data_IF_761763159529
#
_entry.id   IF_761763159529
#
_cell.length_a   1.000
_cell.length_b   1.000
_cell.length_c   1.000
_cell.angle_alpha   90.00
_cell.angle_beta   90.00
_cell.angle_gamma   90.00
#
_symmetry.space_group_name_H-M   'P 1'
#
loop_
_entity.id
_entity.type
_entity.pdbx_description
1 polymer ?
#
# COMPACT_ATOMS: atom_id res chain seq x y z
N UNK A 1 42.83 8.70 -53.14
CA UNK A 1 42.01 9.21 -52.08
C UNK A 1 42.27 8.98 -50.66
N UNK A 2 42.57 9.63 -49.49
CA UNK A 2 43.57 9.55 -48.38
C UNK A 2 42.09 8.31 -47.81
N UNK A 3 42.15 7.04 -46.65
CA UNK A 3 41.65 6.70 -45.85
C UNK A 3 42.22 7.31 -44.77
N UNK A 4 41.20 8.02 -43.73
CA UNK A 4 41.41 8.08 -42.59
C UNK A 4 40.84 7.36 -42.15
N UNK A 5 41.49 6.57 -40.63
CA UNK A 5 40.88 5.66 -39.52
C UNK A 5 40.99 6.34 -38.32
N UNK A 6 40.04 6.61 -37.63
CA UNK A 6 39.37 7.20 -36.53
C UNK A 6 39.51 6.03 -35.23
N UNK A 7 39.90 6.71 -34.03
CA UNK A 7 40.17 5.83 -33.06
C UNK A 7 39.26 5.17 -32.10
N UNK A 8 39.37 3.74 -31.70
CA UNK A 8 38.12 3.45 -30.58
C UNK A 8 38.74 3.97 -29.35
N UNK A 9 38.04 4.80 -28.91
CA UNK A 9 38.11 5.17 -27.34
C UNK A 9 37.58 3.76 -26.21
N UNK A 10 38.77 3.12 -25.76
CA UNK A 10 38.36 2.36 -24.75
C UNK A 10 37.91 3.31 -23.29
N UNK A 11 36.76 2.93 -22.89
CA UNK A 11 36.64 3.72 -21.70
C UNK A 11 36.83 2.43 -20.60
N UNK A 12 37.57 2.35 -19.77
CA UNK A 12 38.07 1.47 -18.90
C UNK A 12 37.30 1.70 -17.13
N UNK A 13 37.02 0.74 -17.06
CA UNK A 13 36.44 0.45 -15.81
C UNK A 13 36.65 1.11 -14.60
N UNK A 14 35.70 1.66 -13.73
CA UNK A 14 36.08 1.50 -12.61
C UNK A 14 35.79 0.51 -11.80
N UNK A 15 36.04 -0.27 -11.17
CA UNK A 15 36.12 -1.45 -10.28
C UNK A 15 36.80 -0.94 -9.18
N UNK A 16 35.63 -0.43 -8.16
CA UNK A 16 36.23 -0.57 -6.46
C UNK A 16 36.63 -2.50 -5.87
N UNK A 17 37.97 -2.22 -6.00
CA UNK A 17 38.12 -3.90 -5.00
C UNK A 17 38.79 -3.54 -3.87
N UNK A 18 38.13 -4.13 -2.97
CA UNK A 18 37.83 -3.68 -1.46
C UNK A 18 38.60 -4.84 -0.82
N UNK A 19 40.15 -4.41 -0.60
CA UNK A 19 41.15 -5.26 0.15
C UNK A 19 41.22 -5.26 1.55
N UNK A 20 41.07 -6.44 1.80
CA UNK A 20 40.88 -7.69 2.76
C UNK A 20 42.54 -7.82 3.00
N UNK A 21 42.91 -7.82 3.91
CA UNK A 21 43.95 -7.76 5.18
C UNK A 21 43.11 -7.72 6.79
N UNK A 22 44.00 -8.55 7.71
CA UNK A 22 45.22 -9.75 7.65
C UNK A 22 44.96 -10.06 8.80
N UNK A 23 45.21 -11.15 9.57
CA UNK A 23 44.98 -11.81 10.63
C UNK A 23 46.17 -11.52 11.86
N UNK A 24 45.34 -11.28 13.04
CA UNK A 24 45.78 -11.90 14.02
C UNK A 24 44.80 -12.17 15.18
N UNK A 25 45.20 -12.92 16.12
CA UNK A 25 44.60 -13.79 16.98
C UNK A 25 43.91 -13.60 18.17
N UNK A 26 43.00 -13.53 18.08
CA UNK A 26 42.58 -14.23 19.95
C UNK A 26 41.34 -15.21 19.50
N UNK A 27 41.21 -16.06 20.30
CA UNK A 27 40.07 -16.97 20.77
C UNK A 27 39.55 -16.29 21.76
N UNK A 28 38.12 -15.81 21.81
CA UNK A 28 37.64 -16.05 22.85
C UNK A 28 35.96 -16.15 22.49
N UNK A 29 35.62 -17.45 23.55
CA UNK A 29 34.53 -17.98 22.75
C UNK A 29 32.98 -17.25 24.03
N UNK A 30 32.31 -16.51 23.40
CA UNK A 30 31.76 -15.89 24.52
C UNK A 30 30.34 -15.49 23.86
N UNK A 31 29.05 -16.52 23.80
CA UNK A 31 27.90 -16.38 23.53
C UNK A 31 27.07 -15.90 22.52
N UNK A 32 26.47 -16.54 21.89
CA UNK A 32 25.17 -15.75 20.75
C UNK A 32 24.75 -14.72 21.04
N UNK A 33 25.45 -13.70 20.63
CA UNK A 33 24.48 -13.02 19.91
C UNK A 33 23.16 -13.46 19.07
N UNK A 34 22.36 -13.53 19.97
CA UNK A 34 20.95 -13.62 18.98
C UNK A 34 20.99 -12.15 18.51
N UNK A 35 20.64 -12.13 17.16
CA UNK A 35 20.35 -11.14 16.87
C UNK A 35 18.73 -10.82 16.82
N UNK A 36 18.43 -10.12 17.95
CA UNK A 36 17.46 -9.91 18.19
C UNK A 36 17.58 -8.59 17.28
N UNK A 37 17.49 -8.58 16.35
CA UNK A 37 16.53 -7.43 15.46
C UNK A 37 15.52 -7.71 15.83
N UNK A 38 14.80 -7.02 16.75
CA UNK A 38 13.47 -6.92 17.16
C UNK A 38 12.65 -6.24 15.96
N UNK A 39 11.59 -7.30 15.18
CA UNK A 39 10.96 -6.88 14.09
C UNK A 39 10.29 -5.37 14.14
N UNK A 40 10.59 -4.42 13.12
CA UNK A 40 10.26 -2.96 13.14
C UNK A 40 8.95 -2.99 13.87
N UNK A 41 8.52 -2.67 14.96
CA UNK A 41 7.41 -2.93 15.33
C UNK A 41 6.41 -1.67 14.85
N UNK A 42 5.58 -2.11 14.32
CA UNK A 42 4.44 -1.19 13.29
C UNK A 42 3.40 -0.66 14.03
N UNK A 43 3.76 0.57 14.61
CA UNK A 43 2.48 1.75 15.19
C UNK A 43 2.00 1.66 14.39
N UNK A 44 0.95 1.10 14.43
CA UNK A 44 -0.33 1.84 14.22
C UNK A 44 -1.29 2.74 15.38
N UNK A 45 -1.79 3.68 14.78
CA UNK A 45 -2.25 4.26 15.53
C UNK A 45 -3.89 4.35 16.18
N UNK A 46 -3.63 4.26 17.77
CA UNK A 46 -4.60 3.84 18.52
C UNK A 46 -5.90 5.15 18.40
N UNK A 47 -5.71 6.28 18.40
CA UNK A 47 -6.69 7.68 18.93
C UNK A 47 -5.90 8.57 18.71
N UNK A 48 -6.78 9.40 17.67
CA UNK A 48 -6.79 11.03 17.97
C UNK A 48 -7.83 12.06 17.98
N UNK A 49 -7.59 12.75 17.98
CA UNK A 49 -9.06 13.69 17.57
C UNK A 49 -9.61 13.58 16.57
N UNK A 50 -10.81 12.97 16.57
CA UNK A 50 -11.57 12.87 15.32
C UNK A 50 -11.31 11.28 14.52
N UNK A 51 -10.56 10.47 15.11
CA UNK A 51 -10.19 9.35 15.04
C UNK A 51 -9.93 8.00 16.24
N UNK A 52 -10.83 6.64 16.36
CA UNK A 52 -10.11 6.10 17.23
C UNK A 52 -10.04 4.74 15.85
N UNK A 53 -8.71 3.83 16.34
CA UNK A 53 -8.53 2.36 15.60
C UNK A 53 -10.24 2.22 15.82
N UNK A 54 -10.65 1.32 14.59
CA UNK A 54 -11.96 0.10 14.69
C UNK A 54 -11.80 -0.86 15.61
N UNK A 55 -11.06 -1.22 15.60
CA UNK A 55 -11.22 -2.80 15.91
C UNK A 55 -9.52 -3.32 15.72
N UNK A 56 -9.29 -4.50 15.50
CA UNK A 56 -8.20 -5.55 15.32
C UNK A 56 -8.18 -5.74 13.54
N UNK A 57 -9.49 -5.89 13.20
CA UNK A 57 -10.06 -6.41 11.95
C UNK A 57 -9.50 -4.95 10.98
N UNK A 58 -9.25 -3.97 11.52
CA UNK A 58 -8.96 -2.53 10.03
C UNK A 58 -7.55 -2.66 10.27
N UNK A 59 -7.15 -2.82 11.56
CA UNK A 59 -5.43 -3.19 11.85
C UNK A 59 -5.28 -3.74 11.05
N UNK A 60 -5.22 -4.98 11.11
CA UNK A 60 -4.96 -6.02 10.27
C UNK A 60 -5.02 -5.71 8.60
N UNK A 61 -6.33 -5.51 7.85
CA UNK A 61 -6.59 -4.78 6.83
C UNK A 61 -5.44 -3.86 6.50
N UNK A 62 -5.16 -2.34 6.97
CA UNK A 62 -4.42 -1.45 6.80
C UNK A 62 -3.12 -1.86 6.83
N UNK A 63 -2.79 -2.48 7.79
CA UNK A 63 -1.30 -3.03 7.83
C UNK A 63 -1.29 -4.10 6.36
N UNK A 64 -1.68 -5.13 6.39
CA UNK A 64 -2.17 -5.58 4.84
C UNK A 64 -1.86 -4.90 3.72
N UNK A 65 -2.45 -4.19 3.56
CA UNK A 65 -2.67 -3.65 2.28
C UNK A 65 -1.27 -2.82 1.99
N UNK A 66 -0.87 -2.02 3.12
CA UNK A 66 0.27 -1.23 3.15
C UNK A 66 1.30 -2.67 2.56
N UNK A 67 1.76 -3.45 3.31
CA UNK A 67 2.34 -4.45 2.99
C UNK A 67 2.19 -4.60 1.51
N UNK A 68 1.40 -5.33 0.91
CA UNK A 68 1.51 -5.98 -0.41
C UNK A 68 2.23 -4.45 -1.33
N UNK A 69 1.68 -3.23 -1.20
CA UNK A 69 2.56 -1.87 -1.98
C UNK A 69 3.78 -2.27 -1.18
N UNK A 70 4.38 -2.09 -0.58
CA UNK A 70 6.09 -2.29 -0.39
C UNK A 70 7.03 -3.54 -0.35
N UNK A 71 6.01 -5.23 -0.85
CA UNK A 71 6.23 -6.06 -1.06
C UNK A 71 6.89 -5.88 -2.71
N UNK A 72 6.87 -4.97 -3.95
CA UNK A 72 6.92 -4.40 -4.62
C UNK A 72 8.24 -4.08 -4.52
N UNK A 73 9.60 -4.68 -4.53
CA UNK A 73 11.04 -4.36 -4.96
C UNK A 73 11.24 -3.46 -5.93
N UNK A 74 10.67 -3.30 -6.63
CA UNK A 74 11.22 -2.23 -7.64
C UNK A 74 10.65 -0.76 -7.44
N UNK A 75 9.07 -0.64 -6.79
CA UNK A 75 8.10 0.29 -7.08
C UNK A 75 8.68 1.38 -5.85
N UNK A 76 8.98 2.78 -6.22
CA UNK A 76 9.42 3.89 -5.15
C UNK A 76 7.69 4.29 -4.46
N UNK A 77 6.49 3.86 -5.05
CA UNK A 77 5.45 4.10 -4.60
C UNK A 77 5.25 2.80 -2.72
N UNK A 78 5.19 3.92 -1.82
CA UNK A 78 5.31 3.44 -0.75
C UNK A 78 4.19 3.89 -0.19
N UNK A 79 3.05 2.92 0.55
CA UNK A 79 2.25 3.59 1.38
C UNK A 79 2.12 3.14 2.63
N UNK A 80 1.88 4.06 3.95
CA UNK A 80 2.02 3.71 5.43
C UNK A 80 0.56 2.74 5.31
N UNK A 81 1.11 2.32 6.52
CA UNK A 81 -0.40 1.66 7.06
C UNK A 81 -1.49 2.88 7.18
N UNK A 82 -1.19 3.90 8.08
CA UNK A 82 -2.02 5.01 8.22
C UNK A 82 -2.48 5.54 7.10
N UNK A 83 -1.96 5.93 6.16
CA UNK A 83 -2.87 6.43 4.30
C UNK A 83 -4.16 5.66 4.13
N UNK A 84 -4.26 4.01 4.57
CA UNK A 84 -5.21 3.71 4.22
C UNK A 84 -6.03 3.70 5.34
N UNK A 85 -6.37 4.20 6.71
CA UNK A 85 -7.07 4.67 7.73
C UNK A 85 -7.02 6.26 7.76
N UNK A 86 -6.29 6.73 7.13
CA UNK A 86 -6.51 8.26 6.61
C UNK A 86 -7.47 8.26 4.87
N UNK A 87 -7.17 8.00 4.11
CA UNK A 87 -7.93 7.92 3.05
C UNK A 87 -9.44 7.22 3.12
N UNK A 88 -9.14 6.84 4.39
CA UNK A 88 -11.03 6.04 4.38
C UNK A 88 -11.65 7.56 5.35
N UNK A 89 -10.75 7.92 6.14
CA UNK A 89 -11.30 9.00 6.46
C UNK A 89 -11.93 9.96 5.79
N UNK A 90 -10.81 10.11 5.12
CA UNK A 90 -11.35 11.27 4.05
C UNK A 90 -11.87 11.31 2.71
N UNK A 91 -11.99 10.07 2.60
CA UNK A 91 -13.41 9.32 1.70
C UNK A 91 -14.88 9.54 2.12
N UNK A 92 -15.17 8.81 3.49
CA UNK A 92 -16.00 9.04 3.99
C UNK A 92 -16.25 9.14 5.11
N UNK A 93 -17.50 9.69 5.80
CA UNK A 93 -17.27 9.79 7.18
C UNK A 93 -17.86 8.04 7.79
N UNK A 94 -16.84 7.72 8.74
CA UNK A 94 -16.72 6.82 9.48
C UNK A 94 -17.77 5.66 9.61
N UNK A 95 -18.03 4.41 10.16
CA UNK A 95 -18.95 3.80 10.01
C UNK A 95 -19.79 3.69 8.79
N UNK A 96 -19.14 4.71 7.29
CA UNK A 96 -20.20 4.69 6.27
C UNK A 96 -21.06 5.67 6.57
N UNK A 97 -20.83 6.92 7.45
CA UNK A 97 -21.78 7.75 7.21
C UNK A 97 -21.42 9.18 6.30
N UNK A 98 -21.73 10.43 6.73
CA UNK A 98 -21.63 11.89 6.46
C UNK A 98 -20.47 12.73 7.24
N UNK A 99 -20.15 13.32 6.32
CA UNK A 99 -18.80 14.20 6.72
C UNK A 99 -18.81 14.74 8.16
N UNK A 100 -17.83 14.86 9.07
CA UNK A 100 -18.14 15.85 10.72
C UNK A 100 -18.41 14.91 11.68
N UNK A 101 -19.44 13.53 11.51
CA UNK A 101 -19.72 12.98 12.54
C UNK A 101 -18.51 12.01 13.32
N UNK A 102 -18.40 11.59 14.77
CA UNK A 102 -17.41 10.44 15.04
C UNK A 102 -17.49 8.99 14.77
N UNK A 103 -16.42 8.62 14.94
CA UNK A 103 -16.65 7.29 14.54
C UNK A 103 -17.86 6.34 15.40
N UNK A 104 -18.14 5.32 14.36
CA UNK A 104 -19.14 4.85 14.91
C UNK A 104 -19.11 3.62 14.66
N UNK A 105 -19.52 2.45 15.66
CA UNK A 105 -18.84 0.91 15.01
C UNK A 105 -20.21 0.43 14.51
N UNK A 106 -20.88 0.75 13.86
CA UNK A 106 -22.00 0.61 12.98
C UNK A 106 -21.33 0.26 11.27
N UNK A 107 -21.78 -0.79 11.18
CA UNK A 107 -21.52 -1.70 9.89
C UNK A 107 -22.21 -0.25 8.61
N UNK A 108 -21.49 -0.33 7.49
CA UNK A 108 -21.60 0.34 6.55
C UNK A 108 -22.84 -0.33 5.28
N UNK A 109 -23.28 0.50 4.79
CA UNK A 109 -24.56 0.33 3.73
C UNK A 109 -24.13 1.36 2.13
N UNK A 110 -22.65 1.77 2.75
CA UNK A 110 -22.29 2.51 1.53
C UNK A 110 -22.11 1.53 0.06
N UNK A 111 -22.45 1.70 -1.21
CA UNK A 111 -22.23 0.94 -2.45
C UNK A 111 -20.75 0.93 -2.66
N UNK A 112 -20.04 1.82 -2.42
CA UNK A 112 -18.50 1.97 -2.91
C UNK A 112 -17.55 1.71 -1.40
N UNK A 113 -18.13 1.08 -1.04
CA UNK A 113 -17.66 0.60 0.78
C UNK A 113 -16.48 2.23 1.21
N UNK A 114 -16.13 1.47 2.70
CA UNK A 114 -15.24 2.67 3.37
C UNK A 114 -14.41 3.48 2.77
N UNK A 115 -13.56 2.91 1.63
CA UNK A 115 -12.54 3.71 0.82
C UNK A 115 -13.01 3.83 -0.62
N UNK A 116 -14.64 3.64 -0.80
CA UNK A 116 -15.31 4.58 -1.87
C UNK A 116 -14.42 3.79 -3.20
N UNK A 117 -14.47 2.69 -3.19
CA UNK A 117 -13.94 2.14 -4.75
C UNK A 117 -14.85 1.93 -5.56
N UNK A 118 -14.88 3.23 -6.05
CA UNK A 118 -16.01 3.64 -7.43
C UNK A 118 -16.01 2.40 -8.49
N UNK A 119 -16.99 2.53 -9.18
CA UNK A 119 -17.31 1.17 -10.06
C UNK A 119 -16.14 1.98 -11.44
N UNK A 120 -16.35 2.72 -11.61
CA UNK A 120 -16.14 3.95 -12.59
C UNK A 120 -14.73 3.96 -13.04
N UNK A 121 -14.16 4.44 -12.20
CA UNK A 121 -12.75 4.63 -11.81
C UNK A 121 -11.86 3.20 -11.37
N UNK A 122 -11.65 2.96 -10.30
CA UNK A 122 -10.94 1.74 -9.90
C UNK A 122 -11.58 0.62 -9.77
N UNK A 123 -12.68 0.23 -10.20
CA UNK A 123 -12.95 -1.45 -10.22
C UNK A 123 -12.58 -1.72 -11.78
N UNK A 124 -13.58 -0.92 -12.52
CA UNK A 124 -13.27 -1.02 -13.72
C UNK A 124 -11.17 -1.45 -14.17
N UNK A 125 -10.45 -0.43 -13.68
CA UNK A 125 -8.86 -0.28 -13.77
C UNK A 125 -8.67 -2.14 -13.48
N UNK A 126 -8.93 -2.50 -11.87
CA UNK A 126 -8.82 -3.52 -11.15
C UNK A 126 -8.99 -4.60 -11.89
N UNK A 127 -10.62 -4.56 -12.77
CA UNK A 127 -10.58 -6.12 -13.10
C UNK A 127 -10.38 -5.92 -14.61
N UNK A 128 -9.79 -4.64 -14.93
CA UNK A 128 -9.19 -5.50 -16.57
C UNK A 128 -7.25 -5.91 -16.39
N UNK A 129 -6.65 -5.07 -15.21
CA UNK A 129 -5.83 -5.20 -15.04
C UNK A 129 -5.29 -6.04 -13.69
N UNK A 130 -6.01 -6.69 -13.42
CA UNK A 130 -6.03 -7.69 -12.56
C UNK A 130 -6.99 -8.73 -12.59
N UNK A 131 -7.76 -9.26 -14.06
CA UNK A 131 -8.78 -10.22 -14.13
C UNK A 131 -8.84 -11.60 -13.36
N UNK A 132 -7.48 -12.03 -12.90
CA UNK A 132 -7.65 -13.47 -12.19
C UNK A 132 -7.79 -12.93 -10.36
N UNK A 133 -7.74 -11.83 -10.11
CA UNK A 133 -8.31 -11.96 -8.61
C UNK A 133 -9.69 -10.60 -8.72
N UNK A 134 -9.61 -9.52 -9.50
CA UNK A 134 -11.07 -8.69 -9.67
C UNK A 134 -11.97 -9.19 -11.18
N UNK A 135 -12.56 -10.24 -10.47
CA UNK A 135 -13.98 -10.24 -11.53
C UNK A 135 -14.14 -9.00 -11.50
N UNK A 136 -14.86 -8.75 -12.35
CA UNK A 136 -15.88 -7.05 -12.95
C UNK A 136 -16.99 -7.04 -12.65
N UNK A 137 -17.53 -8.42 -12.55
CA UNK A 137 -19.06 -8.40 -11.24
C UNK A 137 -18.96 -8.45 -10.15
N UNK A 138 -17.99 -8.90 -8.96
CA UNK A 138 -17.82 -8.93 -7.95
C UNK A 138 -17.59 -8.05 -6.98
N UNK A 139 -17.89 -7.10 -7.61
CA UNK A 139 -17.44 -5.37 -6.73
C UNK A 139 -18.32 -5.28 -5.69
N UNK A 140 -19.17 -5.77 -6.07
CA UNK A 140 -20.59 -5.72 -4.68
C UNK A 140 -19.92 -6.40 -3.35
N UNK A 141 -19.78 -7.80 -3.72
CA UNK A 141 -19.37 -8.87 -2.61
C UNK A 141 -18.16 -8.77 -2.05
N UNK A 142 -16.90 -7.75 -3.17
CA UNK A 142 -15.76 -7.80 -2.27
C UNK A 142 -15.57 -6.32 -1.56
N UNK A 143 -16.27 -5.39 -1.71
CA UNK A 143 -15.68 -3.89 -1.56
C UNK A 143 -16.93 -2.94 -0.91
N UNK A 144 -18.21 -3.77 -1.02
CA UNK A 144 -19.59 -2.89 -0.57
C UNK A 144 -19.49 -2.87 0.93
N UNK A 145 -19.93 -1.98 1.26
CA UNK A 145 -20.79 -1.76 3.15
C UNK A 145 -19.25 -1.85 3.71
N UNK A 146 -19.04 -2.93 4.66
CA UNK A 146 -17.85 -3.35 5.36
C UNK A 146 -16.95 -4.19 4.92
N UNK A 147 -17.46 -4.38 4.13
CA UNK A 147 -15.96 -5.92 3.18
C UNK A 147 -14.51 -4.87 3.16
N UNK A 148 -13.96 -4.39 4.60
CA UNK A 148 -12.72 -3.74 4.64
C UNK A 148 -11.25 -4.25 4.22
N UNK A 149 -11.33 -5.45 4.47
CA UNK A 149 -10.09 -6.58 3.79
C UNK A 149 -10.16 -6.71 2.03
N UNK A 150 -11.24 -6.44 1.62
CA UNK A 150 -11.52 -6.09 0.02
C UNK A 150 -11.18 -5.11 -0.64
N UNK A 151 -11.75 -3.62 0.02
CA UNK A 151 -11.59 -2.80 0.22
C UNK A 151 -10.17 -1.83 0.08
N UNK A 152 -9.29 -2.34 0.99
CA UNK A 152 -7.74 -2.11 1.11
C UNK A 152 -7.53 -3.02 0.77
N UNK A 153 -7.38 -4.08 -0.09
CA UNK A 153 -6.66 -4.64 -1.20
C UNK A 153 -7.08 -4.34 -2.60
N UNK A 154 -7.86 -4.16 -2.80
CA UNK A 154 -8.48 -2.89 -3.99
C UNK A 154 -7.37 -2.19 -3.94
N UNK A 155 -7.53 -0.97 -3.16
CA UNK A 155 -7.05 0.42 -3.03
C UNK A 155 -5.74 0.53 -3.19
N UNK A 156 -4.75 -0.84 -2.41
CA UNK A 156 -3.73 -1.46 -2.64
C UNK A 156 -3.05 -1.39 -3.71
N UNK A 157 -3.79 -2.10 -4.60
CA UNK A 157 -3.54 -2.77 -6.06
C UNK A 157 -4.07 -1.42 -7.23
N UNK A 158 -5.12 -0.76 -7.26
CA UNK A 158 -5.20 -0.04 -7.51
C UNK A 158 -4.15 1.19 -7.60
N UNK A 159 -4.17 1.87 -6.18
CA UNK A 159 -2.95 2.72 -5.93
C UNK A 159 -1.71 2.15 -7.04
N UNK A 160 -0.73 1.23 -6.71
CA UNK A 160 -0.18 0.41 -7.75
C UNK A 160 0.18 0.61 -9.12
N UNK A 161 -1.11 -0.10 -9.51
CA UNK A 161 -1.82 0.25 -10.70
C UNK A 161 -2.45 1.64 -11.58
N UNK A 162 -2.48 2.96 -10.88
CA UNK A 162 -2.56 4.13 -11.36
C UNK A 162 -1.72 4.40 -11.01
N UNK A 163 -0.80 4.07 -10.36
CA UNK A 163 0.69 4.78 -10.48
C UNK A 163 1.90 4.06 -12.03
N UNK A 164 1.54 2.95 -12.03
CA UNK A 164 2.19 2.54 -13.69
C UNK A 164 1.06 3.40 -14.54
N UNK A 165 0.02 3.39 -14.47
CA UNK A 165 -0.71 4.05 -15.42
C UNK A 165 -0.04 5.99 -15.64
N UNK A 166 0.51 6.04 -14.57
CA UNK A 166 0.99 7.73 -15.04
C UNK A 166 2.31 7.65 -16.43
N UNK A 167 2.49 6.51 -16.69
CA UNK A 167 3.12 6.33 -18.36
C UNK A 167 2.57 7.12 -19.24
N UNK A 168 1.15 7.08 -19.03
CA UNK A 168 0.50 7.70 -20.12
C UNK A 168 1.16 9.32 -20.57
N UNK A 169 1.54 10.56 -19.76
CA UNK A 169 1.95 11.51 -19.08
C UNK A 169 3.21 11.35 -20.00
N UNK A 170 4.11 10.33 -20.29
CA UNK A 170 5.24 10.43 -21.10
C UNK A 170 6.48 10.81 -19.74
N UNK A 171 6.00 10.38 -18.22
CA UNK A 171 6.38 10.35 -17.28
C UNK A 171 7.00 8.51 -16.43
N UNK A 172 8.20 8.61 -16.21
CA UNK A 172 8.29 7.46 -15.21
C UNK A 172 8.50 7.76 -13.92
N UNK A 173 7.29 7.19 -13.46
CA UNK A 173 6.31 7.56 -12.25
C UNK A 173 7.23 7.09 -10.91
N UNK A 174 8.25 5.93 -11.33
CA UNK A 174 9.14 5.95 -9.91
C UNK A 174 10.59 6.88 -9.91
N UNK A 175 10.82 7.25 -11.16
CA UNK A 175 11.39 8.37 -11.41
C UNK A 175 11.51 10.21 -10.37
N UNK A 176 10.26 9.32 -10.72
CA UNK A 176 9.38 10.95 -10.51
C UNK A 176 9.12 11.32 -9.07
N UNK A 177 8.97 9.72 -8.88
CA UNK A 177 8.81 10.01 -6.87
C UNK A 177 10.33 10.08 -6.32
N UNK A 178 11.39 9.39 -6.84
CA UNK A 178 12.55 9.58 -6.18
C UNK A 178 13.13 10.75 -6.45
N UNK A 179 12.73 11.74 -7.21
CA UNK A 179 12.80 13.41 -7.42
C UNK A 179 12.96 14.29 -6.33
N UNK A 180 11.44 13.60 -5.91
CA UNK A 180 10.42 14.62 -4.87
C UNK A 180 10.76 14.92 -3.76
N UNK A 181 11.10 16.24 -3.38
CA UNK A 181 11.68 16.70 -1.92
C UNK A 181 10.47 16.70 -1.43
N UNK A 182 9.22 16.76 -1.50
CA UNK A 182 8.18 16.43 -0.51
C UNK A 182 8.34 14.69 0.13
N UNK A 183 8.07 14.71 1.85
CA UNK A 183 8.28 13.31 1.80
C UNK A 183 6.95 12.18 1.87
N UNK A 184 6.11 13.57 1.52
CA UNK A 184 4.89 12.49 1.63
C UNK A 184 4.28 12.41 -0.29
N UNK A 185 5.18 12.46 -0.84
CA UNK A 185 4.88 13.06 -2.59
C UNK A 185 3.74 11.66 -2.91
N UNK A 186 4.77 10.68 -2.46
CA UNK A 186 4.15 8.87 -2.66
C UNK A 186 1.86 9.01 -2.20
N UNK A 187 2.11 9.32 -1.09
CA UNK A 187 0.82 9.40 -0.34
C UNK A 187 -0.09 10.51 -0.41
N UNK A 188 0.54 11.28 -0.98
CA UNK A 188 -0.82 12.54 -1.59
C UNK A 188 -0.66 12.44 -3.30
N UNK A 189 0.04 11.84 -4.39
CA UNK A 189 -0.15 11.42 -5.46
C UNK A 189 -0.91 9.90 -5.33
N UNK A 190 -1.00 9.04 -4.52
CA UNK A 190 -1.87 8.05 -4.31
C UNK A 190 -3.18 8.67 -3.50
N UNK A 191 -3.64 9.64 -3.00
CA UNK A 191 -4.83 10.36 -2.58
C UNK A 191 -5.19 11.29 -3.86
N UNK A 192 -4.74 11.44 -4.40
CA UNK A 192 -5.14 12.74 -5.59
C UNK A 192 -5.51 11.12 -6.86
N UNK A 193 -4.86 10.08 -6.90
CA UNK A 193 -5.11 9.22 -8.15
C UNK A 193 -6.47 8.17 -7.60
N UNK A 194 -6.25 7.90 -6.39
CA UNK A 194 -7.80 7.38 -5.18
C UNK A 194 -8.74 8.01 -6.11
N UNK A 195 -8.86 9.80 -5.43
CA UNK A 195 -9.24 10.64 -6.25
C UNK A 195 -10.15 11.11 -7.36
N UNK A 196 -9.29 11.09 -8.12
CA UNK A 196 -9.55 11.66 -9.69
C UNK A 196 -9.64 10.40 -10.49
N UNK A 197 -9.01 9.09 -10.36
CA UNK A 197 -8.38 8.28 -10.92
C UNK A 197 -7.32 8.97 -12.09
N UNK A 198 -6.34 7.47 -12.68
CA UNK A 198 -5.15 8.11 -13.55
C UNK A 198 -5.64 8.40 -14.75
N UNK A 199 -7.20 8.72 -15.00
CA UNK A 199 -7.44 9.32 -16.23
C UNK A 199 -7.77 10.44 -15.97
N UNK A 200 -8.35 11.17 -15.37
CA UNK A 200 -8.34 12.63 -14.97
C UNK A 200 -6.83 13.26 -15.74
N UNK A 201 -7.62 14.77 -16.32
CA UNK A 201 -6.92 15.23 -17.39
C UNK A 201 -6.07 16.22 -16.19
N UNK A 202 -6.80 16.66 -15.02
CA UNK A 202 -5.57 16.99 -13.82
C UNK A 202 -4.21 16.65 -13.53
N UNK A 203 -4.50 15.05 -13.58
CA UNK A 203 -3.18 14.53 -13.19
C UNK A 203 -2.05 14.77 -14.36
N UNK A 204 -2.30 15.29 -15.13
CA UNK A 204 -1.34 15.55 -16.31
C UNK A 204 -0.84 17.01 -15.98
N UNK A 205 -1.68 17.79 -15.51
CA UNK A 205 -1.06 19.25 -15.12
C UNK A 205 -0.36 18.90 -13.91
N UNK A 206 -0.80 17.99 -12.86
CA UNK A 206 0.14 17.76 -11.95
C UNK A 206 1.03 18.05 -11.82
N UNK A 207 1.31 16.84 -12.57
CA UNK A 207 2.43 16.10 -13.05
C UNK A 207 3.66 16.71 -13.84
N UNK A 208 2.74 17.59 -14.95
CA UNK A 208 3.68 17.94 -15.66
C UNK A 208 3.74 19.73 -15.50
N UNK A 209 3.26 20.27 -14.46
CA UNK A 209 2.99 21.60 -13.94
C UNK A 209 3.41 22.07 -12.52
N UNK A 210 3.66 21.41 -11.53
CA UNK A 210 3.82 21.21 -10.56
C UNK A 210 4.99 20.78 -9.69
N UNK A 211 5.98 20.21 -10.70
CA UNK A 211 7.03 19.51 -10.14
C UNK A 211 6.70 18.57 -8.73
N UNK A 212 6.88 18.61 -7.62
CA UNK A 212 6.91 17.82 -6.11
C UNK A 212 6.11 18.08 -5.81
N UNK A 213 5.37 19.46 -5.94
CA UNK A 213 4.34 20.18 -4.85
C UNK A 213 3.23 19.66 -5.48
N UNK A 214 2.57 18.81 -5.43
CA UNK A 214 1.24 18.18 -6.06
C UNK A 214 -0.06 19.08 -5.69
N UNK A 215 0.18 19.52 -4.29
CA UNK A 215 -1.37 20.67 -3.87
C UNK A 215 -1.29 22.24 -5.00
N UNK A 216 0.09 22.44 -4.65
CA UNK A 216 0.13 23.39 -5.86
C UNK A 216 -0.58 23.70 -7.22
N UNK A 217 -1.33 22.31 -8.01
CA UNK A 217 -1.48 22.29 -9.21
C UNK A 217 -3.67 22.24 -8.64
N UNK A 218 -3.36 21.87 -7.38
CA UNK A 218 -4.69 21.62 -7.39
C UNK A 218 -5.84 22.52 -6.60
N UNK A 219 -7.64 22.22 -7.08
CA UNK A 219 -7.96 23.75 -6.14
C UNK A 219 -8.97 22.56 -5.72
N UNK A 220 -10.18 23.48 -5.51
CA UNK A 220 -11.86 22.68 -5.17
C UNK A 220 -11.79 21.44 -3.93
N UNK A 221 -11.95 20.73 -4.62
CA UNK A 221 -12.69 19.39 -4.42
C UNK A 221 -11.01 18.58 -3.75
N UNK A 222 -9.93 18.64 -5.05
CA UNK A 222 -8.73 17.37 -5.67
C UNK A 222 -8.18 18.07 -4.44
N UNK A 223 -8.24 19.56 -3.87
CA UNK A 223 -7.01 19.73 -2.74
C UNK A 223 -6.95 19.48 -1.89
N UNK A 224 -9.00 19.76 -1.42
CA UNK A 224 -9.30 19.31 -0.14
C UNK A 224 -9.39 17.65 0.33
N UNK A 225 -9.20 16.67 -0.63
CA UNK A 225 -9.19 15.67 -0.59
C UNK A 225 -7.70 15.18 -0.40
N UNK A 226 -6.65 16.08 -0.59
CA UNK A 226 -5.22 15.07 -0.99
C UNK A 226 -4.39 16.27 0.21
N UNK A 227 -4.89 17.45 1.09
CA UNK A 227 -4.33 18.14 1.79
C UNK A 227 -5.21 17.28 3.13
N UNK A 228 -6.61 16.60 2.87
CA UNK A 228 -7.03 16.34 3.68
C UNK A 228 -6.55 15.20 4.53
N UNK A 229 -5.98 14.34 3.52
CA UNK A 229 -5.32 13.05 3.70
C UNK A 229 -3.99 13.21 4.70
N UNK A 230 -3.74 14.37 3.88
CA UNK A 230 -1.83 14.30 3.94
C UNK A 230 -2.18 15.09 5.91
N UNK A 231 -2.94 16.35 6.73
CA UNK A 231 -3.55 16.38 7.45
C UNK A 231 -4.30 15.77 8.82
N UNK A 232 -4.62 14.37 8.20
CA UNK A 232 -5.09 13.44 8.99
C UNK A 232 -3.55 12.26 9.44
N UNK A 233 -2.72 12.24 8.44
CA UNK A 233 -1.33 11.26 8.69
C UNK A 233 -0.84 11.53 9.61
N UNK A 234 -0.64 13.49 9.51
CA UNK A 234 0.28 14.18 10.77
C UNK A 234 -0.58 13.42 12.00
N UNK A 235 -1.76 13.64 12.24
CA UNK A 235 -3.12 13.65 13.11
C UNK A 235 -2.53 11.75 13.68
N UNK A 236 -2.36 11.02 12.92
CA UNK A 236 -2.53 9.86 13.09
C UNK A 236 -1.09 9.29 13.42
N UNK A 237 -0.07 9.84 12.75
CA UNK A 237 1.17 9.39 13.01
C UNK A 237 1.98 10.20 14.72
N UNK A 238 1.08 10.83 14.88
CA UNK A 238 1.12 11.76 16.09
C UNK A 238 0.43 10.94 17.70
N UNK A 239 -0.31 10.04 16.98
CA UNK A 239 -1.22 8.98 17.80
C UNK A 239 -0.23 8.36 18.53
N UNK A 240 -0.60 7.48 19.81
CA UNK A 240 0.16 6.48 20.31
C UNK A 240 -0.66 4.99 19.75
N UNK A 241 0.46 4.00 19.53
CA UNK A 241 0.77 2.55 19.14
C UNK A 241 -1.08 2.04 19.50
N UNK A 242 -1.72 1.63 18.61
CA UNK A 242 -2.77 0.70 18.61
C UNK A 242 -2.02 -0.51 18.85
N UNK A 243 -2.65 -1.22 20.45
CA UNK A 243 -2.00 -2.19 21.17
C UNK A 243 -2.71 -3.33 21.73
N UNK A 244 -4.09 -2.93 21.68
CA UNK A 244 -5.15 -3.93 21.86
C UNK A 244 -4.56 -5.46 21.80
N UNK A 245 -5.04 -6.55 22.79
CA UNK A 245 -4.99 -7.85 22.04
C UNK A 245 -5.60 -8.15 20.88
N UNK A 246 -5.21 -8.92 20.12
CA UNK A 246 -5.64 -8.93 18.45
C UNK A 246 -6.38 -10.15 18.61
N UNK A 247 -8.57 -10.17 18.89
CA UNK A 247 -9.18 -10.77 18.81
C UNK A 247 -8.96 -12.34 17.97
N UNK A 248 -9.72 -13.34 18.87
CA UNK A 248 -8.81 -14.20 17.43
C UNK A 248 -10.67 -14.03 16.67
N UNK A 249 -11.53 -13.98 16.78
CA UNK A 249 -12.91 -13.64 16.04
C UNK A 249 -12.70 -12.56 15.06
N UNK A 250 -11.87 -11.47 15.22
CA UNK A 250 -11.25 -10.60 14.23
C UNK A 250 -10.74 -11.04 12.96
N UNK A 251 -9.83 -12.23 13.46
CA UNK A 251 -8.42 -12.62 12.52
C UNK A 251 -9.42 -13.52 11.79
N UNK A 252 -10.44 -14.48 12.45
CA UNK A 252 -11.27 -15.35 11.50
C UNK A 252 -12.43 -14.59 10.35
N UNK A 253 -12.98 -13.27 10.96
CA UNK A 253 -13.65 -12.31 9.80
C UNK A 253 -12.58 -12.30 9.03
N UNK A 254 -11.78 -11.77 9.15
CA UNK A 254 -10.13 -10.90 8.17
C UNK A 254 -9.88 -12.16 7.36
N UNK A 255 -9.47 -13.52 7.59
CA UNK A 255 -9.37 -14.42 6.55
C UNK A 255 -10.55 -14.59 5.75
N UNK A 256 -11.82 -14.85 6.73
CA UNK A 256 -13.33 -15.11 6.08
C UNK A 256 -13.54 -14.34 4.66
N UNK A 257 -13.21 -12.94 5.09
CA UNK A 257 -13.47 -11.83 3.80
C UNK A 257 -12.30 -11.60 2.69
N UNK A 258 -11.06 -12.04 3.07
CA UNK A 258 -9.94 -12.11 2.11
C UNK A 258 -10.12 -13.44 1.28
N UNK A 259 -10.79 -14.22 1.79
CA UNK A 259 -10.95 -15.67 1.02
C UNK A 259 -11.99 -15.37 -0.20
N UNK A 260 -12.65 -14.43 0.23
CA UNK A 260 -13.39 -14.32 -1.48
C UNK A 260 -12.74 -13.59 -2.44
N UNK A 261 -10.99 -13.25 -2.31
CA UNK A 261 -10.20 -12.62 -3.09
C UNK A 261 -9.74 -13.87 -4.00
N UNK A 262 -9.37 -14.83 -3.77
CA UNK A 262 -8.88 -16.21 -3.97
C UNK A 262 -9.44 -17.39 -3.67
N UNK A 263 -10.47 -17.52 -3.92
CA UNK A 263 -11.37 -19.31 -3.72
C UNK A 263 -10.65 -20.42 -3.64
N UNK A 264 -9.87 -20.16 -4.49
CA UNK A 264 -9.08 -21.52 -5.14
C UNK A 264 -7.76 -21.56 -3.97
N UNK A 265 -7.83 -21.14 -2.80
CA UNK A 265 -6.55 -21.38 -2.04
C UNK A 265 -7.15 -22.08 -1.02
N UNK A 266 -6.07 -22.93 -0.29
CA UNK A 266 -6.47 -24.03 0.86
C UNK A 266 -6.29 -22.71 2.37
N UNK A 267 -7.89 -22.52 2.33
CA UNK A 267 -7.71 -21.15 3.43
C UNK A 267 -7.97 -22.51 4.69
N UNK A 268 -8.31 -23.79 4.70
CA UNK A 268 -8.39 -24.31 6.19
C UNK A 268 -7.00 -24.61 6.57
N UNK A 269 -5.68 -24.59 5.90
CA UNK A 269 -4.24 -24.31 5.93
C UNK A 269 -3.82 -22.96 6.38
N UNK A 270 -4.15 -22.01 5.83
CA UNK A 270 -4.02 -20.77 6.11
C UNK A 270 -4.83 -20.12 7.26
N UNK A 271 -6.03 -20.23 7.65
CA UNK A 271 -6.44 -20.34 8.87
C UNK A 271 -5.76 -21.12 9.72
N UNK A 272 -5.14 -22.05 10.21
CA UNK A 272 -4.88 -22.85 11.13
C UNK A 272 -3.31 -21.93 11.22
N UNK A 273 -2.46 -21.92 10.11
CA UNK A 273 -0.89 -21.16 10.78
C UNK A 273 -1.32 -19.65 11.32
N UNK A 274 -2.41 -19.27 10.67
CA UNK A 274 -2.27 -17.61 11.31
C UNK A 274 -3.04 -17.40 12.42
N UNK A 275 -3.79 -18.58 12.80
CA UNK A 275 -4.47 -18.46 13.71
C UNK A 275 -3.76 -19.48 15.50
N UNK A 276 -2.80 -20.20 14.79
CA UNK A 276 -1.69 -20.17 15.94
C UNK A 276 -0.74 -19.55 16.77
N UNK A 277 -0.60 -18.36 16.15
CA UNK A 277 0.61 -17.28 16.42
C UNK A 277 -0.26 -16.26 17.07
N UNK A 278 -2.33 -16.12 17.22
CA UNK A 278 -2.97 -15.03 17.96
C UNK A 278 -2.80 -15.68 19.15
N UNK A 279 -2.30 -14.60 20.10
CA UNK A 279 -2.51 -14.65 21.48
C UNK A 279 -2.58 -13.66 22.19
N UNK A 280 -2.41 -13.17 23.56
CA UNK A 280 -2.92 -12.02 24.28
C UNK A 280 -1.86 -10.42 24.29
N UNK A 281 -0.74 -11.00 23.57
CA UNK A 281 0.00 -10.14 23.57
C UNK A 281 -1.01 -9.09 22.65
N UNK A 282 -0.27 -7.37 22.90
CA UNK A 282 -0.85 -6.42 22.04
C UNK A 282 -0.41 -6.50 20.31
N UNK A 283 -1.82 -5.69 19.39
CA UNK A 283 -1.70 -6.23 18.46
C UNK A 283 0.24 -5.32 17.65
N UNK A 284 0.23 -4.50 18.18
CA UNK A 284 2.11 -4.09 17.73
C UNK A 284 2.90 -5.30 17.82
N UNK A 285 2.36 -6.43 18.51
CA UNK A 285 3.43 -7.56 18.07
C UNK A 285 2.29 -8.83 17.51
N UNK A 286 1.22 -8.83 18.03
CA UNK A 286 0.06 -10.32 17.11
C UNK A 286 -0.34 -9.87 16.08
N UNK A 287 0.10 -8.42 15.44
CA UNK A 287 -0.97 -8.12 14.27
C UNK A 287 0.24 -8.35 13.10
N UNK A 288 1.66 -8.16 13.09
CA UNK A 288 2.94 -8.54 12.47
C UNK A 288 3.16 -9.47 12.63
N UNK A 289 2.86 -10.60 13.28
CA UNK A 289 3.06 -12.08 13.42
C UNK A 289 2.27 -12.93 12.86
N UNK A 290 0.88 -12.46 12.89
CA UNK A 290 -0.47 -12.83 12.53
C UNK A 290 -0.60 -12.72 10.67
N UNK A 291 0.65 -11.69 10.37
CA UNK A 291 0.47 -11.75 9.04
C UNK A 291 1.50 -12.17 8.49
N UNK A 292 2.61 -12.16 8.99
CA UNK A 292 3.78 -13.18 8.48
C UNK A 292 3.32 -14.34 8.52
N UNK A 293 2.63 -15.29 9.14
CA UNK A 293 1.81 -16.49 9.23
C UNK A 293 1.13 -16.76 7.91
N UNK A 294 0.21 -15.51 7.62
CA UNK A 294 -0.41 -15.36 6.44
C UNK A 294 0.56 -15.56 4.92
N UNK A 295 1.28 -15.21 5.11
CA UNK A 295 2.54 -14.40 4.24
C UNK A 295 3.27 -15.88 3.94
N UNK A 296 3.22 -16.76 4.71
CA UNK A 296 4.27 -17.59 4.84
C UNK A 296 3.45 -19.02 4.26
N UNK A 297 1.91 -18.55 4.72
CA UNK A 297 1.17 -19.44 4.22
C UNK A 297 0.17 -19.81 2.66
N UNK A 298 0.33 -17.88 2.36
CA UNK A 298 -0.47 -17.54 0.96
C UNK A 298 0.02 -17.03 0.15
N UNK A 299 0.34 -17.88 -1.17
CA UNK A 299 1.15 -17.43 -2.16
C UNK A 299 0.47 -16.24 -2.88
N UNK A 300 0.06 -15.42 -2.76
CA UNK A 300 -0.76 -14.33 -3.24
C UNK A 300 -0.19 -12.96 -2.46
N UNK A 301 1.04 -12.11 -3.26
CA UNK A 301 1.31 -11.00 -3.26
C UNK A 301 1.07 -10.21 -4.44
N UNK A 302 0.43 -8.69 -4.22
CA UNK A 302 1.16 -7.58 -5.22
C UNK A 302 2.30 -8.02 -6.25
N UNK A 303 1.64 -8.40 -7.65
CA UNK A 303 2.29 -8.36 -8.74
C UNK A 303 2.36 -7.66 -9.76
N UNK A 304 3.28 -6.79 -10.36
CA UNK A 304 3.18 -6.11 -11.47
C UNK A 304 2.47 -6.53 -12.49
N UNK A 305 1.09 -6.21 -12.93
CA UNK A 305 0.32 -6.83 -14.11
C UNK A 305 0.78 -6.47 -15.46
N UNK A 306 2.30 -6.99 -15.75
CA UNK A 306 3.00 -6.21 -16.91
C UNK A 306 2.70 -6.72 -18.31
N UNK A 307 2.10 -7.58 -18.45
CA UNK A 307 0.91 -8.73 -19.18
C UNK A 307 0.37 -7.29 -19.66
N UNK A 308 -0.89 -7.29 -18.95
CA UNK A 308 -2.32 -6.54 -19.24
C UNK A 308 -2.04 -4.94 -18.68
N UNK A 309 -0.76 -4.43 -18.69
CA UNK A 309 -0.97 -3.35 -18.66
C UNK A 309 0.15 -3.05 -19.97
N UNK A 310 0.84 -3.58 -20.50
CA UNK A 310 1.11 -3.84 -22.24
C UNK A 310 0.47 -4.31 -23.11
N UNK A 311 -0.64 -5.27 -22.97
CA UNK A 311 -1.96 -5.46 -23.87
C UNK A 311 -3.31 -4.68 -23.57
N UNK A 312 -2.80 -4.01 -22.56
CA UNK A 312 -4.33 -2.33 -22.42
C UNK A 312 -3.87 -0.92 -23.17
N UNK A 313 -2.31 -0.90 -22.76
CA UNK A 313 -1.62 0.39 -22.63
C UNK A 313 -0.52 0.76 -23.32
N UNK A 314 0.27 -0.59 -23.27
CA UNK A 314 1.77 -0.30 -24.10
C UNK A 314 3.17 0.14 -22.79
N UNK A 315 2.32 0.13 -21.34
CA UNK A 315 3.00 0.44 -20.94
C UNK A 315 3.70 -1.07 -19.71
N UNK A 316 4.95 -0.69 -19.54
CA UNK A 316 5.79 -1.87 -18.82
C UNK A 316 5.62 -1.71 -17.24
N UNK A 317 6.34 -2.39 -16.26
CA UNK A 317 5.77 -1.87 -14.80
C UNK A 317 6.88 -0.76 -14.80
N UNK A 318 6.60 0.34 -13.64
CA UNK A 318 7.19 1.26 -12.97
C UNK A 318 8.48 0.59 -12.35
#
# INVERSE_FOLDING_TARGET
MALRLAPLLLLLSCVRTLQLGGDDSAVADDTDVTDDSAAPSVCLPASATGFAMPGGRWALASLYGARRVDDLEDSALQLSPSWFLASAWQATAFGCGDFGDPWTPSASTEADGCLRVQEGTHWVELCRLYPGIFGCDAREELVSGDHVEGSVVAVAWHAYAAHALLQRFDVDPDAWLAQASDPRAGEKLAALLHFEGAWSWHIEDVIAGCGDDITACLDGEGLRHVEGVADKLDRLEAAPCYDEPLALADVERFLEELALLWPQEDWSAVRDEVTAVVDDRGFTEAGPAALDALDGALDQRLICPERELWDSYRYSCP
#
